data_IF_311974066860
#
_entry.id   IF_311974066860
#
_cell.length_a   1.000
_cell.length_b   1.000
_cell.length_c   1.000
_cell.angle_alpha   90.00
_cell.angle_beta   90.00
_cell.angle_gamma   90.00
#
_symmetry.space_group_name_H-M   'P 1'
#
loop_
_entity.id
_entity.type
_entity.pdbx_description
1 polymer ?
#
# COMPACT_ATOMS: atom_id res chain seq x y z
N UNK A 1 16.03 -1.97 -3.56
CA UNK A 1 15.03 -2.23 -4.66
C UNK A 1 15.08 -3.14 -6.16
N UNK A 2 14.67 -4.30 -6.01
CA UNK A 2 14.79 -5.38 -6.94
C UNK A 2 13.18 -5.61 -8.03
N UNK A 3 13.54 -5.34 -9.34
CA UNK A 3 12.65 -5.03 -10.20
C UNK A 3 12.22 -6.01 -11.28
N UNK A 4 11.28 -6.21 -12.73
CA UNK A 4 10.49 -6.75 -13.34
C UNK A 4 11.49 -8.16 -13.26
N UNK A 5 11.61 -9.04 -12.05
CA UNK A 5 11.43 -10.54 -12.12
C UNK A 5 10.56 -10.72 -10.84
N UNK A 6 10.48 -12.19 -10.67
CA UNK A 6 9.84 -12.77 -9.81
C UNK A 6 11.33 -12.98 -8.72
N UNK A 7 10.51 -12.96 -7.38
CA UNK A 7 11.79 -13.01 -6.73
C UNK A 7 11.18 -14.02 -4.95
N UNK A 8 12.24 -14.44 -4.66
CA UNK A 8 11.69 -15.12 -3.22
C UNK A 8 11.85 -14.87 -2.08
N UNK A 9 11.74 -13.33 -2.01
CA UNK A 9 11.97 -12.12 -1.18
C UNK A 9 10.77 -12.32 -0.45
N UNK A 10 9.75 -12.43 -0.76
CA UNK A 10 8.28 -12.73 0.07
C UNK A 10 8.27 -14.39 1.01
N UNK A 11 8.92 -15.13 0.34
CA UNK A 11 9.25 -16.45 0.96
C UNK A 11 10.09 -16.31 1.96
N UNK A 12 11.27 -15.84 1.89
CA UNK A 12 12.19 -15.57 2.96
C UNK A 12 12.02 -14.81 3.81
N UNK A 13 11.12 -13.58 3.78
CA UNK A 13 10.47 -12.67 4.69
C UNK A 13 9.74 -13.54 5.53
N UNK A 14 8.66 -14.58 4.94
CA UNK A 14 7.78 -15.74 5.46
C UNK A 14 8.97 -16.32 6.63
N UNK A 15 9.74 -17.33 6.12
CA UNK A 15 10.72 -17.82 6.78
C UNK A 15 11.32 -17.70 7.90
N UNK A 16 11.88 -16.17 7.68
CA UNK A 16 12.71 -15.84 8.78
C UNK A 16 11.62 -15.42 9.55
N UNK A 17 10.59 -14.91 9.66
CA UNK A 17 9.27 -14.45 10.47
C UNK A 17 9.05 -15.97 11.53
N UNK A 18 9.09 -17.00 10.75
CA UNK A 18 8.04 -17.77 11.05
C UNK A 18 8.40 -18.39 12.87
N UNK A 19 7.42 -18.43 13.49
CA UNK A 19 8.03 -18.92 14.83
C UNK A 19 9.05 -19.94 15.54
N UNK A 20 8.87 -20.86 14.77
CA UNK A 20 9.94 -22.12 14.86
C UNK A 20 10.89 -21.41 14.50
N UNK A 21 11.25 -20.92 13.28
CA UNK A 21 12.42 -20.27 12.95
C UNK A 21 13.29 -18.95 13.86
N UNK A 22 12.37 -18.40 14.47
CA UNK A 22 12.85 -17.17 14.83
C UNK A 22 13.57 -17.92 16.02
N UNK A 23 12.48 -19.19 17.17
CA UNK A 23 12.74 -19.93 18.20
C UNK A 23 13.78 -20.96 17.66
N UNK A 24 14.46 -20.70 16.87
CA UNK A 24 15.99 -22.20 16.87
C UNK A 24 15.42 -23.31 16.42
N UNK A 25 14.14 -23.61 16.17
CA UNK A 25 13.52 -25.05 16.61
C UNK A 25 13.44 -25.51 14.79
N UNK A 26 14.40 -25.45 14.11
CA UNK A 26 14.27 -25.74 12.50
C UNK A 26 15.58 -26.69 12.61
N UNK A 27 14.97 -27.86 11.23
CA UNK A 27 16.10 -28.78 10.60
C UNK A 27 16.20 -28.54 9.45
N UNK A 28 16.81 -29.22 8.13
CA UNK A 28 16.65 -29.60 6.79
C UNK A 28 15.63 -29.93 6.19
N UNK A 29 14.28 -30.58 6.91
CA UNK A 29 13.25 -30.68 6.68
C UNK A 29 11.93 -29.55 6.72
N UNK A 30 12.65 -28.94 7.52
CA UNK A 30 11.78 -26.83 7.72
C UNK A 30 10.77 -26.94 6.85
N UNK A 31 10.91 -26.59 5.37
CA UNK A 31 10.62 -26.22 4.04
C UNK A 31 9.30 -27.24 3.66
N UNK A 32 9.73 -28.86 3.88
CA UNK A 32 8.86 -29.87 3.27
C UNK A 32 7.87 -30.06 4.39
N UNK A 33 8.05 -29.91 6.14
CA UNK A 33 7.29 -29.90 7.20
C UNK A 33 6.45 -28.71 7.00
N UNK A 34 6.68 -27.40 6.70
CA UNK A 34 5.78 -25.87 7.04
C UNK A 34 4.98 -25.34 5.36
N UNK A 35 5.77 -26.01 4.53
CA UNK A 35 5.63 -25.05 3.44
C UNK A 35 5.05 -26.69 1.80
N UNK A 36 4.58 -27.57 2.40
CA UNK A 36 4.19 -29.08 1.75
C UNK A 36 3.72 -28.69 0.04
N UNK A 37 3.07 -27.32 0.37
CA UNK A 37 2.31 -27.28 -1.15
C UNK A 37 3.01 -25.97 -2.01
N UNK A 38 3.87 -25.68 -1.47
CA UNK A 38 4.92 -24.61 -2.05
C UNK A 38 4.41 -23.33 -1.00
N UNK A 39 4.73 -22.68 -1.39
CA UNK A 39 4.62 -20.89 -0.59
C UNK A 39 3.59 -20.21 -1.25
N UNK A 40 2.89 -19.44 -0.77
CA UNK A 40 1.70 -19.16 -1.69
C UNK A 40 2.13 -17.13 -0.55
N UNK A 41 1.08 -16.35 -1.33
CA UNK A 41 1.76 -14.98 -0.46
C UNK A 41 0.84 -15.17 0.42
N UNK A 42 -0.08 -15.83 1.07
CA UNK A 42 -0.99 -16.03 2.48
C UNK A 42 -0.28 -15.78 3.34
N UNK A 43 1.04 -17.36 3.24
CA UNK A 43 1.83 -17.31 4.12
C UNK A 43 2.60 -16.19 4.85
N UNK A 44 2.83 -14.95 4.18
CA UNK A 44 3.59 -14.07 4.93
C UNK A 44 2.87 -13.47 5.87
N UNK A 45 3.38 -13.85 7.34
CA UNK A 45 2.65 -13.16 8.21
C UNK A 45 2.83 -11.55 8.52
N UNK A 46 2.10 -10.85 7.58
CA UNK A 46 2.09 -9.15 8.23
C UNK A 46 1.23 -9.24 9.08
N UNK A 47 2.14 -8.30 10.17
CA UNK A 47 1.03 -8.18 11.56
C UNK A 47 0.20 -6.77 11.13
N UNK A 48 0.10 -6.27 10.15
CA UNK A 48 -1.00 -5.22 9.74
C UNK A 48 -0.94 -4.86 8.28
N UNK A 49 -1.47 -5.91 7.91
CA UNK A 49 -2.05 -5.53 6.17
C UNK A 49 -2.80 -4.21 5.82
N UNK A 50 -3.80 -3.19 6.84
CA UNK A 50 -4.34 -2.05 6.59
C UNK A 50 -3.53 -1.04 6.60
N UNK A 51 -2.34 -1.25 6.83
CA UNK A 51 -1.12 -0.62 7.13
C UNK A 51 -0.44 -0.18 5.38
N UNK A 52 -0.79 -1.07 4.69
CA UNK A 52 -0.32 -1.17 3.32
C UNK A 52 -1.69 -0.14 2.37
N UNK A 53 -2.97 -0.38 3.07
CA UNK A 53 -4.21 0.88 2.36
C UNK A 53 -3.92 1.85 2.95
N UNK A 54 -3.77 2.27 4.41
CA UNK A 54 -3.07 3.55 4.39
C UNK A 54 -1.94 3.77 4.10
N UNK A 55 -1.34 3.65 3.69
CA UNK A 55 0.24 4.07 3.17
C UNK A 55 0.45 4.44 1.61
N UNK A 56 -1.33 3.50 0.96
CA UNK A 56 -2.03 3.89 -0.27
C UNK A 56 -2.05 5.18 -0.27
N UNK A 57 -3.16 5.13 0.27
CA UNK A 57 -4.15 6.33 0.15
C UNK A 57 -3.16 7.43 1.08
N UNK A 58 -2.24 7.65 2.06
CA UNK A 58 -1.39 8.79 2.69
C UNK A 58 -0.36 9.04 1.09
N UNK A 59 0.36 7.98 0.79
CA UNK A 59 1.37 8.18 -0.86
C UNK A 59 0.00 9.10 -2.15
N UNK A 60 -0.99 8.45 -2.10
CA UNK A 60 -1.89 9.18 -3.36
C UNK A 60 -2.36 11.02 -2.53
N UNK A 61 -2.31 11.13 -1.38
CA UNK A 61 -2.38 12.26 -0.97
C UNK A 61 -1.67 13.36 -0.92
N UNK A 62 -0.28 13.02 -0.97
CA UNK A 62 0.91 13.62 -1.28
C UNK A 62 1.21 14.04 -2.89
N UNK A 63 0.59 13.10 -3.59
CA UNK A 63 0.63 13.17 -5.23
C UNK A 63 -0.42 14.05 -5.32
N UNK A 64 -1.52 14.20 -4.88
CA UNK A 64 -2.76 15.08 -5.08
C UNK A 64 -2.31 16.42 -4.20
N UNK A 65 -1.49 16.40 -3.23
CA UNK A 65 -1.42 17.94 -2.91
C UNK A 65 -0.42 18.48 -4.02
N UNK A 66 1.08 17.68 -4.01
CA UNK A 66 1.92 17.89 -5.63
C UNK A 66 0.67 18.84 -6.38
N UNK A 67 0.16 18.10 -7.24
CA UNK A 67 -0.62 18.76 -8.19
C UNK A 67 -1.74 19.23 -7.67
N UNK A 68 -2.24 19.57 -6.70
CA UNK A 68 -2.80 20.59 -6.55
C UNK A 68 -2.19 22.55 -6.09
N UNK A 69 -0.78 22.11 -5.96
CA UNK A 69 0.22 23.12 -5.81
C UNK A 69 1.06 23.24 -6.90
N UNK A 70 0.62 23.13 -8.45
CA UNK A 70 0.77 23.48 -9.74
C UNK A 70 0.69 25.44 -9.92
N UNK A 71 1.34 26.03 -9.99
CA UNK A 71 0.90 27.28 -10.32
C UNK A 71 0.60 27.16 -12.03
N UNK A 72 -0.49 28.55 -11.96
CA UNK A 72 -0.98 28.63 -13.36
C UNK A 72 -2.61 28.27 -13.28
N UNK A 73 -3.18 27.95 -12.19
CA UNK A 73 -4.48 27.58 -12.21
C UNK A 73 -5.26 28.18 -12.35
N UNK A 74 -6.47 27.83 -12.79
CA UNK A 74 -7.25 29.15 -13.27
C UNK A 74 -8.40 29.61 -11.75
N UNK A 75 -8.22 31.02 -11.76
CA UNK A 75 -8.99 31.57 -10.49
C UNK A 75 -10.24 30.84 -10.01
N UNK A 76 -10.86 30.22 -9.28
CA UNK A 76 -11.49 29.67 -8.82
C UNK A 76 -11.95 28.52 -9.28
N UNK A 77 -11.02 27.79 -10.02
CA UNK A 77 -10.91 26.33 -10.24
C UNK A 77 -9.81 25.67 -10.06
N UNK A 78 -9.28 26.16 -9.09
CA UNK A 78 -8.27 25.40 -8.39
C UNK A 78 -8.72 23.98 -7.69
N UNK A 79 -7.63 22.90 -8.01
CA UNK A 79 -7.56 21.62 -7.58
C UNK A 79 -7.68 21.37 -6.03
N UNK A 80 -8.75 20.91 -5.65
CA UNK A 80 -9.14 20.70 -4.07
C UNK A 80 -8.90 19.38 -3.88
N UNK A 81 -7.90 19.07 -2.52
CA UNK A 81 -7.38 17.57 -2.41
C UNK A 81 -8.52 17.83 -0.84
N UNK A 82 -9.50 16.23 -1.27
CA UNK A 82 -10.27 16.06 -0.18
C UNK A 82 -9.66 15.57 0.77
N UNK A 83 -9.94 15.00 1.61
CA UNK A 83 -10.03 14.27 3.04
C UNK A 83 -10.57 12.86 2.73
N UNK A 84 -11.44 12.51 2.17
CA UNK A 84 -12.08 11.23 2.13
C UNK A 84 -11.83 10.42 0.88
N UNK A 85 -11.14 9.39 0.65
CA UNK A 85 -10.76 8.54 0.05
C UNK A 85 -11.58 6.65 -0.20
N UNK A 86 -11.92 6.22 -0.86
CA UNK A 86 -11.85 4.58 -0.85
C UNK A 86 -10.80 4.08 -1.65
N UNK A 87 -10.20 3.15 -0.88
CA UNK A 87 -9.02 2.16 -1.42
C UNK A 87 -9.53 1.11 -1.83
N UNK A 88 -9.18 0.90 -3.10
CA UNK A 88 -10.28 -0.58 -3.77
C UNK A 88 -8.38 -1.42 -3.72
N UNK A 89 -8.65 -1.98 -3.37
CA UNK A 89 -7.45 -3.47 -3.65
C UNK A 89 -7.91 -4.27 -4.14
N UNK A 90 -6.97 -4.35 -5.60
CA UNK A 90 -6.88 -5.02 -6.71
C UNK A 90 -7.00 -6.67 -6.37
N UNK A 91 -8.00 -7.33 -6.39
CA UNK A 91 -8.02 -9.25 -6.17
C UNK A 91 -8.35 -9.98 -8.10
N UNK A 92 -7.30 -10.88 -7.43
CA UNK A 92 -8.01 -11.97 -8.81
C UNK A 92 -9.28 -12.10 -9.10
N UNK A 93 -9.46 -12.05 -10.59
CA UNK A 93 -11.21 -12.21 -10.87
C UNK A 93 -11.95 -11.39 -10.76
N UNK A 94 -11.39 -9.62 -10.85
CA UNK A 94 -12.60 -9.08 -10.09
C UNK A 94 -13.20 -8.81 -8.82
N UNK A 95 -12.36 -9.87 -8.27
CA UNK A 95 -13.02 -9.66 -6.19
C UNK A 95 -11.92 -8.70 -5.87
N UNK A 96 -12.36 -7.50 -5.77
CA UNK A 96 -11.66 -6.49 -5.23
C UNK A 96 -12.91 -6.12 -3.84
N UNK A 97 -11.83 -5.32 -3.13
CA UNK A 97 -11.87 -4.97 -1.83
C UNK A 97 -12.14 -3.50 -1.48
N UNK A 98 -12.97 -3.51 -0.90
CA UNK A 98 -12.94 -1.61 -0.67
C UNK A 98 -13.11 -1.08 0.66
N UNK A 99 -11.92 -0.32 1.07
CA UNK A 99 -11.62 0.16 2.57
C UNK A 99 -11.52 1.84 2.09
N UNK A 100 -12.89 2.56 3.04
CA UNK A 100 -13.23 3.75 3.08
C UNK A 100 -12.05 4.09 3.88
N UNK A 101 -11.33 5.87 3.71
CA UNK A 101 -9.94 5.93 4.31
C UNK A 101 -10.19 7.34 4.19
N UNK A 102 -9.72 7.79 5.28
CA UNK A 102 -10.18 9.56 5.41
C UNK A 102 -8.11 9.94 6.00
N UNK A 103 -8.28 10.79 5.02
CA UNK A 103 -6.83 11.49 5.65
C UNK A 103 -6.71 12.74 5.80
N UNK A 104 -6.27 12.97 7.29
CA UNK A 104 -6.50 14.45 7.70
C UNK A 104 -5.27 14.67 8.36
N UNK A 105 -5.20 16.07 8.68
CA UNK A 105 -3.64 16.82 9.59
C UNK A 105 -2.41 16.25 8.57
N UNK A 106 -3.22 16.76 7.15
CA UNK A 106 -1.89 16.48 6.10
C UNK A 106 -0.98 17.48 5.97
N UNK A 107 0.18 17.78 6.45
CA UNK A 107 1.46 18.84 6.37
C UNK A 107 2.01 18.25 5.69
N UNK A 108 2.29 19.16 4.58
CA UNK A 108 3.42 18.71 3.30
C UNK A 108 4.00 18.71 3.38
N UNK A 109 5.05 19.93 4.74
CA UNK A 109 6.51 20.13 4.60
C UNK A 109 7.25 19.09 6.05
N UNK A 110 6.20 18.60 6.50
CA UNK A 110 6.60 17.74 7.78
C UNK A 110 6.51 15.83 6.75
N UNK A 111 5.95 16.15 5.63
CA UNK A 111 4.97 15.10 5.08
C UNK A 111 4.63 13.56 5.96
N UNK A 112 3.93 14.71 6.72
CA UNK A 112 3.15 13.79 7.98
C UNK A 112 1.53 13.88 8.10
N UNK A 113 0.71 13.09 8.09
CA UNK A 113 -0.14 12.41 8.18
C UNK A 113 -1.31 11.99 8.59
N UNK A 114 -2.34 11.86 9.41
CA UNK A 114 -3.24 11.09 10.28
C UNK A 114 -3.90 10.29 8.77
N UNK A 115 -4.13 8.57 9.17
CA UNK A 115 -4.90 8.14 8.18
C UNK A 115 -5.85 7.35 9.18
N UNK A 116 -6.99 7.15 8.55
CA UNK A 116 -7.62 6.24 9.53
C UNK A 116 -8.50 5.26 8.37
N UNK A 117 -8.32 4.12 8.53
CA UNK A 117 -8.75 2.70 7.99
C UNK A 117 -10.04 2.46 8.55
N UNK A 118 -10.98 2.08 8.79
CA UNK A 118 -11.98 1.71 9.45
C UNK A 118 -11.68 1.99 10.87
N UNK A 119 -11.79 0.69 12.28
CA UNK A 119 -11.46 1.09 13.85
C UNK A 119 -9.59 1.55 13.73
N UNK A 120 -8.90 1.52 12.47
CA UNK A 120 -7.95 1.97 12.71
C UNK A 120 -7.04 3.21 12.26
N UNK A 121 -6.23 3.65 13.38
CA UNK A 121 -5.76 4.62 13.12
C UNK A 121 -4.17 4.80 12.76
N UNK A 122 -3.75 5.82 11.63
CA UNK A 122 -1.95 5.53 11.36
C UNK A 122 -1.91 7.14 11.32
N UNK A 123 -0.61 7.33 12.12
CA UNK A 123 -0.41 8.09 11.99
C UNK A 123 1.20 7.89 11.25
N UNK A 124 1.07 8.72 9.86
CA UNK A 124 2.16 8.23 8.91
C UNK A 124 3.34 9.40 8.88
N UNK A 125 4.24 9.20 8.84
CA UNK A 125 5.55 10.33 8.78
C UNK A 125 6.43 10.24 7.67
N UNK A 126 7.00 10.96 7.17
CA UNK A 126 7.72 10.37 5.26
C UNK A 126 7.89 11.27 4.69
N UNK A 127 9.70 11.79 4.71
CA UNK A 127 9.77 13.17 3.40
C UNK A 127 10.44 12.48 2.09
N UNK A 128 9.83 11.16 2.04
CA UNK A 128 10.28 10.54 0.89
C UNK A 128 9.75 11.63 -0.30
N UNK A 129 10.93 11.51 -1.62
CA UNK A 129 11.19 12.09 -2.48
C UNK A 129 9.79 11.51 -3.33
N UNK A 130 8.60 12.42 -3.69
CA UNK A 130 7.90 11.47 -4.71
C UNK A 130 8.02 11.21 -6.37
N UNK A 131 7.93 10.10 -6.33
CA UNK A 131 8.66 9.31 -7.65
C UNK A 131 9.82 8.07 -7.42
N UNK A 132 10.24 8.11 -5.95
CA UNK A 132 11.27 6.98 -5.95
C UNK A 132 10.29 6.21 -5.54
N UNK A 133 10.77 5.18 -5.58
CA UNK A 133 10.06 3.32 -5.23
C UNK A 133 10.04 3.44 -3.99
N UNK A 134 11.38 3.57 -3.49
CA UNK A 134 11.45 3.53 -1.29
C UNK A 134 11.03 4.60 -0.77
N UNK A 135 10.00 3.96 -0.29
CA UNK A 135 9.28 5.13 0.80
C UNK A 135 9.62 4.31 1.79
N UNK A 136 10.47 5.50 2.99
CA UNK A 136 10.96 5.15 4.19
C UNK A 136 10.37 6.36 5.11
N UNK A 137 10.00 6.14 6.56
CA UNK A 137 9.13 6.97 7.24
C UNK A 137 8.96 5.83 8.73
N UNK A 138 8.35 6.44 9.72
CA UNK A 138 7.35 6.09 10.59
C UNK A 138 6.06 6.32 10.46
N UNK A 139 5.18 4.83 10.94
CA UNK A 139 3.84 4.85 10.99
C UNK A 139 3.93 4.59 13.26
N UNK A 140 2.88 5.04 13.41
CA UNK A 140 3.16 5.52 14.60
C UNK A 140 4.61 5.47 15.74
N UNK A 141 4.91 5.84 15.61
CA UNK A 141 6.55 5.97 15.82
C UNK A 141 7.22 5.31 15.95
N UNK A 142 7.07 4.00 14.77
CA UNK A 142 7.38 2.85 14.23
C UNK A 142 8.26 2.97 13.22
N UNK A 143 9.63 3.01 12.59
CA UNK A 143 10.36 3.05 11.60
C UNK A 143 9.87 1.43 10.25
N UNK A 144 9.28 2.12 9.20
CA UNK A 144 8.97 1.51 7.77
C UNK A 144 9.93 1.79 6.78
N UNK A 145 10.05 0.46 5.85
CA UNK A 145 10.63 0.65 4.62
C UNK A 145 9.89 0.44 4.13
N UNK A 146 8.63 0.90 3.14
CA UNK A 146 7.80 0.04 1.97
C UNK A 146 8.44 0.41 0.39
N UNK A 147 7.80 0.22 -0.69
CA UNK A 147 8.04 0.21 -2.01
C UNK A 147 6.80 0.34 -2.69
N UNK A 148 6.47 1.45 -3.39
CA UNK A 148 5.38 2.24 -3.70
C UNK A 148 5.80 2.63 -5.08
N UNK A 149 4.78 1.82 -6.27
CA UNK A 149 5.02 2.24 -7.18
C UNK A 149 3.65 2.67 -8.15
N UNK A 150 3.27 3.55 -9.28
CA UNK A 150 2.43 3.82 -9.72
C UNK A 150 2.61 3.13 -11.02
N UNK A 151 1.08 2.75 -11.36
CA UNK A 151 1.23 2.29 -13.10
C UNK A 151 2.03 0.87 -12.89
N UNK A 152 2.55 -0.04 -11.86
CA UNK A 152 2.91 -1.02 -12.23
C UNK A 152 3.15 -2.44 -12.46
N UNK A 153 1.48 -2.25 -12.58
CA UNK A 153 0.61 -3.18 -13.13
C UNK A 153 -0.31 -3.32 -14.26
N UNK A 154 -1.33 -3.90 -14.57
CA UNK A 154 -1.89 -3.57 -16.07
C UNK A 154 -2.74 -2.52 -15.82
N UNK A 155 -2.94 -2.17 -14.70
CA UNK A 155 -3.82 -0.35 -14.72
C UNK A 155 -2.98 0.59 -14.19
N UNK A 156 -3.07 1.51 -15.13
CA UNK A 156 -2.07 2.21 -15.19
C UNK A 156 -2.29 3.49 -14.04
N UNK A 157 -3.13 3.27 -13.35
CA UNK A 157 -3.48 4.45 -12.23
C UNK A 157 -3.55 3.61 -10.54
N UNK A 158 -3.45 2.54 -10.99
CA UNK A 158 -3.03 1.75 -9.40
C UNK A 158 -1.56 1.83 -8.94
N UNK A 159 -1.95 1.59 -7.46
CA UNK A 159 0.03 1.86 -6.66
C UNK A 159 -0.36 0.22 -6.16
N UNK A 160 0.91 0.01 -6.65
CA UNK A 160 1.57 -1.41 -6.24
C UNK A 160 2.24 -0.91 -4.39
N UNK A 161 1.44 -1.40 -3.83
CA UNK A 161 2.41 -1.01 -2.45
C UNK A 161 2.92 -2.89 -1.92
N UNK A 162 4.15 -2.42 -1.28
CA UNK A 162 5.03 -3.45 -0.75
C UNK A 162 5.66 -3.34 0.14
N UNK A 163 5.21 -4.37 1.43
CA UNK A 163 5.88 -3.78 2.68
C UNK A 163 6.32 -5.19 3.61
N UNK A 164 7.10 -5.81 3.77
CA UNK A 164 7.77 -7.08 4.60
C UNK A 164 7.39 -8.33 3.80
N UNK A 165 7.56 -7.94 2.72
CA UNK A 165 6.86 -9.25 1.84
C UNK A 165 5.88 -9.87 1.25
N UNK A 166 4.79 -8.76 1.91
CA UNK A 166 3.31 -8.36 1.56
C UNK A 166 3.40 -7.41 0.57
N UNK A 167 2.77 -7.76 -0.45
CA UNK A 167 1.49 -6.47 -1.83
C UNK A 167 0.60 -6.48 -1.89
N UNK A 168 0.03 -5.47 -2.48
CA UNK A 168 -1.18 -5.00 -2.45
C UNK A 168 -0.95 -4.32 -3.55
N UNK A 169 -2.16 -4.61 -4.92
CA UNK A 169 -2.64 -3.04 -5.93
C UNK A 169 -3.58 -2.87 -5.74
N UNK A 170 -3.88 -1.05 -5.76
CA UNK A 170 -4.46 -0.75 -5.24
C UNK A 170 -5.16 1.01 -6.21
N UNK A 171 -6.24 0.97 -6.18
CA UNK A 171 -6.65 2.17 -6.82
C UNK A 171 -6.88 3.11 -5.40
N UNK A 172 -6.77 4.53 -6.11
CA UNK A 172 -7.29 5.14 -4.32
C UNK A 172 -7.91 6.22 -5.50
N UNK A 173 -9.42 6.08 -4.73
CA UNK A 173 -10.59 6.92 -5.45
C UNK A 173 -11.28 7.95 -4.64
N UNK A 174 -11.73 8.94 -5.06
CA UNK A 174 -12.66 9.39 -4.66
C UNK A 174 -14.10 8.10 -4.01
N UNK A 175 -15.08 9.23 -3.35
CA UNK A 175 -15.86 8.33 -3.11
C UNK A 175 -16.97 8.16 -4.18
N UNK A 176 -17.00 9.55 -5.19
CA UNK A 176 -18.02 9.34 -6.08
C UNK A 176 -16.99 8.05 -7.37
N UNK A 177 -15.58 8.28 -7.25
CA UNK A 177 -15.11 8.03 -8.25
C UNK A 177 -15.28 6.19 -8.07
N UNK A 178 -15.17 5.62 -6.58
CA UNK A 178 -15.49 4.25 -5.98
C UNK A 178 -16.55 4.00 -6.40
N UNK A 179 -17.61 4.75 -6.20
CA UNK A 179 -19.19 4.16 -7.00
C UNK A 179 -19.02 4.15 -8.21
N UNK A 180 -18.66 4.62 -9.56
CA UNK A 180 -18.52 4.59 -10.19
C UNK A 180 -17.66 3.40 -10.87
N UNK A 181 -16.55 3.50 -10.36
CA UNK A 181 -15.64 2.06 -10.63
C UNK A 181 -16.22 0.77 -10.58
N UNK A 182 -17.26 1.00 -9.05
CA UNK A 182 -18.06 -0.61 -8.99
C UNK A 182 -18.96 -1.05 -10.15
N UNK A 183 -19.84 -0.36 -10.69
CA UNK A 183 -20.60 -0.04 -11.68
C UNK A 183 -19.92 -0.44 -13.10
N UNK A 184 -18.75 -0.41 -13.20
CA UNK A 184 -17.45 -0.69 -14.22
C UNK A 184 -17.92 -2.38 -14.56
N UNK A 185 -18.42 -3.39 -15.56
CA UNK A 185 -17.82 -4.67 -15.47
C UNK A 185 -16.64 -5.21 -15.40
N UNK A 186 -16.04 -5.82 -14.98
CA UNK A 186 -14.79 -7.01 -14.71
C UNK A 186 -14.84 -7.20 -16.55
N UNK A 187 -14.01 -6.59 -17.01
CA UNK A 187 -13.02 -7.23 -18.59
C UNK A 187 -12.01 -7.87 -17.96
N UNK A 188 -12.33 -9.44 -18.61
CA UNK A 188 -11.35 -10.75 -18.13
C UNK A 188 -9.80 -10.46 -19.28
#
# INVERSE_FOLDING_TARGET
VIRGISSNIPFQSALLAHPRFVSGDFNTGFIAENYAHGFVAEDVPHQDPLFLVALAAFMHRRYRARASGISGQLAGHEVKVGEAFVVVVLGAEGQHQQYPVEVTDFEDKSGSSAVQVGANSYKIESTATLGQIRVQGSCNGQGFTAQVERGAGKNPLALRVAHNGTQIEALVLSPLGARLHALMPYKA
#
